data_IF_308519841743
#
_entry.id   IF_308519841743
#
_cell.length_a   1.000
_cell.length_b   1.000
_cell.length_c   1.000
_cell.angle_alpha   90.00
_cell.angle_beta   90.00
_cell.angle_gamma   90.00
#
_symmetry.space_group_name_H-M   'P 1'
#
loop_
_entity.id
_entity.type
_entity.pdbx_description
1 polymer ?
#
# COMPACT_ATOMS: atom_id res chain seq x y z
N UNK A 1 6.42 10.33 -2.08
CA UNK A 1 5.68 9.30 -1.93
C UNK A 1 5.42 8.53 -3.55
N UNK A 2 5.42 8.06 -4.04
CA UNK A 2 4.82 7.38 -5.42
C UNK A 2 3.41 7.38 -4.84
N UNK A 3 2.80 7.35 -5.90
CA UNK A 3 1.10 7.15 -5.88
C UNK A 3 0.92 5.59 -5.45
N UNK A 4 0.22 5.02 -4.71
CA UNK A 4 -0.11 4.20 -4.04
C UNK A 4 -0.82 3.31 -5.67
N UNK A 5 -1.04 3.78 -6.79
CA UNK A 5 -1.00 2.71 -7.64
C UNK A 5 0.18 2.39 -8.21
N UNK A 6 1.14 3.15 -7.97
CA UNK A 6 2.71 2.65 -7.97
C UNK A 6 3.18 1.46 -7.29
N UNK A 7 2.58 1.20 -6.44
CA UNK A 7 3.14 0.11 -5.81
C UNK A 7 2.10 -0.71 -5.60
N UNK A 8 1.20 -0.48 -6.64
CA UNK A 8 0.00 -2.02 -7.14
C UNK A 8 0.76 -2.46 -7.93
N UNK A 9 1.27 -1.51 -8.78
CA UNK A 9 1.82 -1.86 -10.49
C UNK A 9 2.82 -2.64 -10.58
N UNK A 10 3.81 -2.30 -8.94
CA UNK A 10 5.02 -3.18 -8.53
C UNK A 10 4.70 -4.68 -8.04
N UNK A 11 3.57 -4.74 -7.17
CA UNK A 11 3.13 -5.70 -6.46
C UNK A 11 3.09 -6.70 -8.14
N UNK A 12 1.73 -5.92 -8.92
CA UNK A 12 1.31 -7.10 -10.42
C UNK A 12 2.51 -7.78 -10.79
N UNK A 13 3.40 -6.96 -11.02
CA UNK A 13 5.00 -7.38 -11.54
C UNK A 13 5.58 -8.10 -10.79
N UNK A 14 5.66 -8.13 -9.84
CA UNK A 14 6.39 -9.53 -8.77
C UNK A 14 5.68 -10.75 -8.57
N UNK A 15 4.17 -10.27 -8.29
CA UNK A 15 3.30 -11.49 -7.87
C UNK A 15 2.10 -12.23 -8.57
N UNK A 16 2.48 -11.41 -9.89
CA UNK A 16 1.17 -11.89 -11.78
C UNK A 16 -0.21 -10.85 -10.84
N UNK A 17 -1.06 -10.80 -11.76
CA UNK A 17 -2.29 -10.64 -11.70
C UNK A 17 -1.89 -8.89 -12.49
N UNK A 18 -2.96 -8.08 -11.97
CA UNK A 18 -3.42 -6.81 -12.48
C UNK A 18 -3.24 -5.66 -11.40
N UNK A 19 -2.74 -4.58 -11.52
CA UNK A 19 -3.13 -3.59 -10.63
C UNK A 19 -3.91 -3.08 -9.67
N UNK A 20 -5.42 -3.48 -10.43
CA UNK A 20 -6.46 -3.26 -9.55
C UNK A 20 -7.10 -4.37 -8.42
N UNK A 21 -5.67 -5.64 -8.69
CA UNK A 21 -5.86 -6.52 -7.52
C UNK A 21 -5.13 -6.02 -6.22
N UNK A 22 -4.05 -5.34 -6.24
CA UNK A 22 -3.94 -4.91 -5.22
C UNK A 22 -3.95 -3.34 -5.00
N UNK A 23 -4.81 -2.40 -5.49
CA UNK A 23 -4.82 -1.41 -5.54
C UNK A 23 -5.93 -0.65 -3.58
N UNK A 24 -6.83 -1.88 -3.56
CA UNK A 24 -7.16 -1.80 -2.28
C UNK A 24 -6.33 -2.10 -1.14
N UNK A 25 -5.21 -2.92 -1.11
CA UNK A 25 -4.37 -3.08 -0.14
C UNK A 25 -3.80 -1.97 0.23
N UNK A 26 -2.89 -1.34 -1.22
CA UNK A 26 -2.20 0.21 -1.17
C UNK A 26 -2.99 1.14 -0.28
N UNK A 27 -4.17 1.03 -0.60
CA UNK A 27 -4.94 2.30 0.12
C UNK A 27 -5.04 1.85 1.58
N UNK A 28 -5.43 0.78 1.72
CA UNK A 28 -5.49 0.62 2.95
C UNK A 28 -4.70 0.94 3.92
N UNK A 29 -3.12 0.51 3.21
CA UNK A 29 -1.85 0.93 4.15
C UNK A 29 -1.79 2.62 4.03
N UNK A 30 -1.87 3.26 3.05
CA UNK A 30 -1.75 4.57 2.97
C UNK A 30 -3.08 5.68 3.52
N UNK A 31 -4.07 4.94 4.12
CA UNK A 31 -4.85 5.48 5.05
C UNK A 31 -4.63 6.51 6.00
N UNK A 32 -2.88 5.34 6.74
CA UNK A 32 -3.03 6.16 8.26
C UNK A 32 -1.66 7.34 7.47
N UNK A 33 -1.72 7.96 6.57
CA UNK A 33 -0.67 9.20 6.08
C UNK A 33 -1.83 10.53 6.53
N UNK A 34 -2.75 9.88 7.01
CA UNK A 34 -4.16 11.27 7.17
C UNK A 34 -3.38 11.41 9.13
N UNK A 35 -3.14 10.61 9.36
CA UNK A 35 -2.96 10.51 10.84
C UNK A 35 -1.07 11.01 10.85
N UNK A 36 -0.60 10.60 10.11
CA UNK A 36 1.11 10.58 10.23
C UNK A 36 1.63 10.87 8.65
N UNK A 37 1.65 11.42 8.19
CA UNK A 37 2.15 11.98 7.15
C UNK A 37 3.66 11.65 6.47
N UNK A 38 4.18 10.91 7.82
CA UNK A 38 5.86 10.61 7.15
C UNK A 38 6.20 9.31 6.36
N UNK A 39 7.28 8.95 6.10
CA UNK A 39 7.50 7.74 4.95
C UNK A 39 7.29 6.32 5.59
N UNK A 40 7.22 6.96 7.00
CA UNK A 40 7.07 5.21 7.52
C UNK A 40 5.77 5.07 8.07
N UNK A 41 4.76 5.47 7.87
CA UNK A 41 3.28 5.68 8.02
C UNK A 41 2.69 4.03 8.18
N UNK A 42 3.05 3.64 6.78
CA UNK A 42 2.26 2.34 6.27
C UNK A 42 3.05 1.28 7.62
N UNK A 43 4.03 1.21 8.02
CA UNK A 43 4.71 0.60 9.43
C UNK A 43 3.13 0.71 10.30
N UNK A 44 2.88 1.40 10.65
CA UNK A 44 1.56 1.07 11.56
C UNK A 44 0.68 0.12 11.38
N UNK A 45 0.41 -0.63 10.19
CA UNK A 45 -0.48 -1.21 9.62
C UNK A 45 -0.12 -3.11 9.64
N UNK A 46 1.30 -2.75 9.69
CA UNK A 46 1.85 -4.09 9.09
C UNK A 46 1.87 -5.51 10.12
N UNK A 47 1.22 -4.89 11.65
CA UNK A 47 0.57 -5.74 12.58
C UNK A 47 -0.52 -6.64 12.48
N UNK A 48 -1.57 -5.74 11.60
CA UNK A 48 -2.54 -6.00 11.61
C UNK A 48 -3.48 -6.75 11.25
N UNK A 49 -2.52 -7.97 10.85
CA UNK A 49 -3.54 -9.35 10.12
C UNK A 49 -2.66 -10.41 10.93
N UNK A 50 -2.68 -10.44 12.55
CA UNK A 50 -2.84 -11.36 13.39
C UNK A 50 -4.45 -11.43 13.73
#
# INVERSE_FOLDING_TARGET
>A
MAHPLHHAESSARKYGGTPSDYQAVHDWFDASKEHLAIFTHRALRHHTLS
#
